data_IF_925199354795
#
_entry.id   IF_925199354795
#
_cell.length_a   1.000
_cell.length_b   1.000
_cell.length_c   1.000
_cell.angle_alpha   90.00
_cell.angle_beta   90.00
_cell.angle_gamma   90.00
#
_symmetry.space_group_name_H-M   'P 1'
#
loop_
_entity.id
_entity.type
_entity.pdbx_description
1 polymer ?
#
# COMPACT_ATOMS: atom_id res chain seq x y z
N UNK A 1 -13.37 -4.70 8.87
CA UNK A 1 -11.92 -4.43 9.05
C UNK A 1 -11.91 -2.92 9.05
N UNK A 2 -11.97 -2.26 10.18
CA UNK A 2 -11.60 -0.82 10.66
C UNK A 2 -10.81 0.11 9.90
N UNK A 3 -10.88 0.44 8.65
CA UNK A 3 -10.00 1.29 7.55
C UNK A 3 -9.43 2.45 7.95
N UNK A 4 -10.16 2.77 8.64
CA UNK A 4 -9.33 4.36 9.54
C UNK A 4 -7.96 4.27 9.97
N UNK A 5 -8.28 2.71 11.53
CA UNK A 5 -7.45 2.30 12.00
C UNK A 5 -5.94 1.98 11.29
N UNK A 6 -6.16 1.68 10.28
CA UNK A 6 -5.12 0.67 8.89
C UNK A 6 -4.95 1.90 8.44
N UNK A 7 -5.43 2.88 7.95
CA UNK A 7 -4.90 4.01 7.51
C UNK A 7 -4.01 5.24 8.23
N UNK A 8 -4.27 4.90 9.63
CA UNK A 8 -3.26 5.49 11.02
C UNK A 8 -2.21 4.74 11.10
N UNK A 9 -2.61 3.76 10.77
CA UNK A 9 -1.05 2.27 10.83
C UNK A 9 -0.19 2.28 10.02
N UNK A 10 -1.22 2.90 8.99
CA UNK A 10 0.15 3.28 7.54
C UNK A 10 0.87 4.61 7.79
N UNK A 11 0.39 5.48 8.17
CA UNK A 11 0.64 6.61 8.52
C UNK A 11 1.80 6.90 9.46
N UNK A 12 1.87 5.68 10.43
CA UNK A 12 2.18 6.02 11.45
C UNK A 12 3.95 5.50 11.13
N UNK A 13 3.52 4.08 10.11
CA UNK A 13 4.75 3.76 9.71
C UNK A 13 5.64 4.36 8.82
N UNK A 14 4.78 5.24 7.83
CA UNK A 14 5.53 5.96 7.14
C UNK A 14 6.35 6.94 7.56
N UNK A 15 5.95 7.34 8.71
CA UNK A 15 6.68 8.31 9.76
C UNK A 15 7.91 8.02 10.06
N UNK A 16 8.49 6.30 10.31
CA UNK A 16 9.55 5.96 10.68
C UNK A 16 10.00 5.29 9.38
N UNK A 17 9.67 4.83 8.32
CA UNK A 17 10.26 4.87 7.42
C UNK A 17 10.97 6.04 6.10
N UNK A 18 12.01 6.43 6.29
CA UNK A 18 12.64 7.57 5.62
C UNK A 18 12.75 7.63 4.58
N UNK A 19 13.35 5.85 3.84
CA UNK A 19 13.07 5.56 2.54
C UNK A 19 12.06 5.53 1.89
N UNK A 20 10.75 5.72 2.72
CA UNK A 20 9.48 6.38 1.55
C UNK A 20 9.07 7.61 1.12
N UNK A 21 8.72 7.63 -0.01
CA UNK A 21 8.25 9.27 -0.64
C UNK A 21 7.08 9.44 -1.26
N UNK A 22 6.77 10.39 -1.57
CA UNK A 22 5.35 10.95 -2.44
C UNK A 22 4.56 9.68 -3.11
N UNK A 23 5.53 9.39 -3.79
CA UNK A 23 5.65 8.21 -4.51
C UNK A 23 4.90 6.82 -4.26
N UNK A 24 5.31 6.18 -3.43
CA UNK A 24 5.39 5.28 -2.23
C UNK A 24 3.74 5.47 -1.72
N UNK A 25 3.85 6.80 -1.33
CA UNK A 25 2.19 6.78 -0.93
C UNK A 25 1.72 6.83 -1.47
N UNK A 26 1.24 7.71 -2.85
CA UNK A 26 0.51 7.45 -3.95
C UNK A 26 -0.05 6.09 -4.31
N UNK A 27 1.32 5.56 -4.61
CA UNK A 27 1.07 4.09 -5.44
C UNK A 27 0.18 3.07 -4.18
N UNK A 28 0.29 3.52 -2.68
CA UNK A 28 0.00 2.78 -1.53
C UNK A 28 -1.31 3.18 -1.42
N UNK A 29 -2.11 4.33 -1.94
CA UNK A 29 -3.03 4.71 -1.48
C UNK A 29 -4.38 4.32 -2.58
N UNK A 30 -3.86 3.98 -3.87
CA UNK A 30 -4.30 3.43 -5.28
C UNK A 30 -4.85 1.58 -4.84
N UNK A 31 -3.74 1.16 -4.19
CA UNK A 31 -4.03 -0.18 -4.14
C UNK A 31 -5.45 -0.22 -3.07
N UNK A 32 -4.60 0.39 -1.72
CA UNK A 32 -5.88 0.65 -0.99
C UNK A 32 -7.63 0.91 -1.12
N UNK A 33 -7.54 1.87 -2.55
CA UNK A 33 -8.56 2.10 -2.76
C UNK A 33 -9.14 0.53 -3.47
N UNK A 34 -8.25 -0.15 -4.52
CA UNK A 34 -8.64 -1.53 -5.50
C UNK A 34 -9.14 -2.29 -4.18
N UNK A 35 -8.20 -2.43 -3.07
CA UNK A 35 -8.43 -3.33 -1.92
C UNK A 35 -9.92 -2.39 -0.97
N UNK A 36 -10.33 -1.69 -0.99
CA UNK A 36 -11.70 -1.18 -0.41
C UNK A 36 -12.29 -1.56 -1.35
N UNK A 37 -12.95 -1.98 -2.79
CA UNK A 37 -13.71 -1.58 -4.14
C UNK A 37 -13.70 -3.28 -4.04
N UNK A 38 -12.63 -4.17 -3.56
CA UNK A 38 -12.79 -5.37 -3.38
C UNK A 38 -13.23 -6.25 -2.22
N UNK A 39 -13.68 -4.98 -0.85
CA UNK A 39 -14.38 -4.99 -0.02
C UNK A 39 -13.59 -5.50 0.86
N UNK A 40 -12.22 -5.20 1.23
CA UNK A 40 -10.80 -5.67 1.72
C UNK A 40 -10.89 -7.13 1.42
N UNK A 41 -11.05 -7.92 0.52
CA UNK A 41 -10.74 -9.28 0.61
C UNK A 41 -9.75 -9.49 -0.26
N UNK A 42 -8.55 -10.30 -0.37
CA UNK A 42 -7.38 -10.50 -0.25
C UNK A 42 -7.61 -11.85 -1.32
N UNK A 43 -6.49 -11.87 -2.29
CA UNK A 43 -5.82 -11.11 -3.10
C UNK A 43 -6.82 -10.27 -3.79
N UNK A 44 -6.41 -9.21 -3.99
CA UNK A 44 -6.96 -8.48 -5.34
C UNK A 44 -5.98 -8.85 -6.48
N UNK A 45 -6.76 -8.40 -7.66
CA UNK A 45 -5.82 -8.57 -8.79
C UNK A 45 -5.90 -6.99 -9.47
N UNK A 46 -4.41 -6.61 -10.09
CA UNK A 46 -4.21 -5.45 -10.15
C UNK A 46 -3.64 -5.26 -11.59
N UNK A 47 -4.02 -4.23 -12.59
CA UNK A 47 -3.10 -4.06 -13.87
C UNK A 47 -1.70 -2.98 -12.88
N UNK A 48 -0.75 -3.54 -14.33
CA UNK A 48 0.30 -2.31 -13.65
C UNK A 48 -0.09 -0.80 -14.61
N UNK A 49 -0.83 -0.77 -15.72
CA UNK A 49 -1.46 0.29 -16.20
C UNK A 49 -2.27 1.00 -15.56
N UNK A 50 -3.36 0.19 -14.45
CA UNK A 50 -4.41 0.79 -13.85
C UNK A 50 -3.47 1.50 -12.69
N UNK A 51 -2.93 0.77 -11.88
CA UNK A 51 -2.28 1.09 -11.08
C UNK A 51 -1.31 2.55 -11.23
N UNK A 52 -0.46 2.86 -12.45
CA UNK A 52 0.10 3.71 -12.69
C UNK A 52 -0.32 5.16 -13.04
N UNK A 53 -1.98 4.45 -14.22
CA UNK A 53 -2.60 5.84 -13.99
C UNK A 53 -3.21 6.25 -12.51
N UNK A 54 -3.72 5.56 -11.54
CA UNK A 54 -3.98 5.81 -10.58
C UNK A 54 -3.28 7.02 -9.31
N UNK A 55 -2.32 5.78 -9.58
CA UNK A 55 -1.04 6.73 -8.75
C UNK A 55 -0.40 7.74 -9.35
N UNK A 56 -0.28 7.70 -10.78
CA UNK A 56 0.15 9.83 -11.32
C UNK A 56 1.43 9.33 -11.29
N UNK A 57 1.99 7.99 -11.48
CA UNK A 57 3.34 7.22 -11.80
C UNK A 57 3.28 7.36 -13.21
N UNK A 58 4.48 8.13 -13.86
CA UNK A 58 4.67 7.74 -15.07
C UNK A 58 5.54 6.87 -15.75
N UNK A 59 6.32 6.20 -15.21
CA UNK A 59 7.90 5.51 -15.19
C UNK A 59 7.51 4.04 -14.33
N UNK A 60 7.53 3.43 -15.88
CA UNK A 60 7.66 1.97 -15.47
C UNK A 60 8.48 1.05 -14.28
N UNK A 61 9.81 1.79 -14.51
CA UNK A 61 10.83 1.82 -13.64
C UNK A 61 10.67 2.00 -12.09
N UNK A 62 9.97 3.45 -12.06
CA UNK A 62 9.74 4.19 -10.64
C UNK A 62 8.53 3.29 -10.53
N UNK A 63 7.81 2.70 -10.99
CA UNK A 63 6.45 1.58 -11.14
C UNK A 63 6.95 0.75 -9.69
N UNK A 64 7.94 -0.52 -10.23
CA UNK A 64 8.42 -1.46 -10.05
C UNK A 64 9.22 -1.07 -8.75
N UNK A 65 10.09 -0.30 -8.57
CA UNK A 65 10.74 -0.44 -7.69
C UNK A 65 9.86 0.06 -6.24
N UNK A 66 8.66 0.98 -6.66
CA UNK A 66 8.02 1.73 -5.42
C UNK A 66 7.17 0.06 -4.81
N UNK A 67 6.52 -0.63 -5.90
CA UNK A 67 5.83 -1.60 -5.49
C UNK A 67 6.54 -2.79 -4.41
N UNK A 68 8.06 -2.79 -5.19
CA UNK A 68 9.18 -3.98 -4.52
C UNK A 68 9.79 -4.25 -2.88
N UNK A 69 9.51 -2.11 -2.89
CA UNK A 69 9.81 -1.80 -2.03
C UNK A 69 8.77 -1.70 -0.61
N UNK A 70 7.74 -1.54 -0.99
CA UNK A 70 6.33 -1.92 -0.11
C UNK A 70 6.40 -3.31 0.26
N UNK A 71 6.61 -3.97 -0.72
CA UNK A 71 6.57 -5.56 -0.65
C UNK A 71 7.61 -5.84 0.49
N UNK A 72 8.91 -5.59 0.44
CA UNK A 72 10.14 -5.61 0.75
C UNK A 72 9.69 -5.08 3.13
N UNK A 73 8.89 -3.86 3.05
CA UNK A 73 9.19 -3.05 4.03
C UNK A 73 7.32 -3.70 4.86
N UNK A 74 6.86 -4.65 4.10
CA UNK A 74 5.93 -5.50 4.93
C UNK A 74 4.63 -4.58 4.86
N UNK A 75 4.34 -4.12 3.67
CA UNK A 75 2.70 -3.70 3.61
C UNK A 75 1.73 -4.15 2.58
N UNK A 76 2.66 -5.32 1.53
CA UNK A 76 2.00 -6.04 0.64
C UNK A 76 2.89 -7.29 0.29
N UNK A 77 1.90 -8.36 -0.24
CA UNK A 77 2.92 -9.25 -0.87
C UNK A 77 2.39 -9.06 -2.26
N UNK A 78 3.30 -9.06 -3.16
CA UNK A 78 2.84 -9.00 -4.68
C UNK A 78 3.95 -10.27 -5.66
N UNK A 79 2.48 -10.85 -6.17
CA UNK A 79 2.68 -12.02 -6.90
C UNK A 79 2.34 -11.52 -8.41
N UNK A 80 3.86 -11.27 -8.94
CA UNK A 80 3.72 -10.94 -10.32
C UNK A 80 3.40 -12.23 -10.95
N UNK A 81 2.18 -12.48 -12.39
CA UNK A 81 1.26 -13.56 -12.71
C UNK A 81 2.56 -13.28 -14.30
N UNK A 82 2.76 -14.74 -14.43
CA UNK A 82 3.24 -15.23 -15.68
C UNK A 82 2.62 -15.01 -17.36
N UNK A 83 1.19 -14.88 -16.62
CA UNK A 83 -0.01 -15.37 -17.70
C UNK A 83 -0.32 -13.77 -17.83
N UNK A 84 0.32 -12.87 -18.96
CA UNK A 84 -0.30 -11.30 -19.40
C UNK A 84 -2.11 -11.41 -19.50
N UNK A 85 -3.03 -12.48 -19.11
CA UNK A 85 -4.13 -12.18 -18.85
C UNK A 85 -4.86 -12.53 -17.48
N UNK A 86 -4.07 -12.66 -16.79
CA UNK A 86 -4.69 -13.23 -15.10
C UNK A 86 -4.32 -11.79 -14.66
N UNK A 87 -3.53 -10.86 -14.73
CA UNK A 87 -3.11 -9.48 -14.07
C UNK A 87 -1.78 -10.44 -12.89
N UNK A 88 -1.72 -9.05 -11.72
CA UNK A 88 -0.76 -9.64 -10.63
C UNK A 88 -1.82 -9.97 -9.49
N UNK A 89 -1.39 -10.50 -8.23
CA UNK A 89 -1.87 -10.66 -7.65
C UNK A 89 -1.53 -10.28 -6.05
N UNK A 90 -2.09 -9.38 -5.54
CA UNK A 90 -1.72 -8.63 -4.11
C UNK A 90 -2.17 -9.00 -3.02
N UNK A 91 -1.62 -8.92 -2.29
CA UNK A 91 -2.26 -9.20 -0.73
C UNK A 91 -1.94 -8.05 -0.19
N UNK A 92 -3.28 -7.07 0.52
CA UNK A 92 -2.81 -5.97 1.17
C UNK A 92 -2.58 -6.54 2.76
N UNK A 93 -1.59 -6.07 3.39
CA UNK A 93 -1.56 -6.36 4.87
C UNK A 93 -2.94 -5.45 5.84
N UNK A 94 -3.05 -6.03 6.51
CA UNK A 94 -4.17 -5.66 7.09
C UNK A 94 -3.18 -4.40 8.38
N UNK A 95 -2.94 -3.32 8.37
CA UNK A 95 -1.98 -2.53 9.29
C UNK A 95 -3.05 -2.07 10.55
N UNK A 96 -3.92 -1.92 10.50
CA UNK A 96 -4.52 -1.58 12.02
C UNK A 96 -4.39 -2.71 13.17
N UNK A 97 -3.58 -3.81 13.10
CA UNK A 97 -3.00 -4.55 14.22
C UNK A 97 -2.28 -4.25 14.72
N UNK A 98 -1.57 -3.26 13.91
CA UNK A 98 -0.12 -2.25 14.21
C UNK A 98 -0.29 -1.31 14.91
N UNK A 99 -1.67 -0.48 14.62
CA UNK A 99 -1.79 0.46 15.00
C UNK A 99 -2.02 0.65 16.71
N UNK A 100 -0.80 1.86 17.46
CA UNK A 100 -0.92 1.65 18.30
C UNK A 100 -1.08 3.29 18.88
N UNK A 101 -2.07 3.34 19.93
CA UNK A 101 -2.64 4.82 20.20
C UNK A 101 -1.70 5.47 21.15
N UNK A 102 -1.28 6.60 20.25
CA UNK A 102 -0.45 7.84 21.29
C UNK A 102 -1.10 7.78 22.75
N UNK A 103 -0.54 7.59 23.58
CA UNK A 103 -0.85 8.89 25.34
C UNK A 103 -1.12 10.03 25.15
N UNK A 104 -1.84 10.57 25.67
CA UNK A 104 -2.05 12.06 25.80
C UNK A 104 -1.30 12.60 25.62
N UNK A 105 -0.18 12.28 26.57
CA UNK A 105 0.87 13.24 27.28
C UNK A 105 1.99 13.35 25.85
N UNK A 106 1.78 12.78 24.85
CA UNK A 106 2.92 12.95 23.74
C UNK A 106 2.23 13.63 22.73
N UNK A 107 1.16 14.74 22.63
CA UNK A 107 0.14 15.44 22.35
C UNK A 107 1.01 16.94 22.27
N UNK A 108 1.53 17.17 23.31
CA UNK A 108 1.65 18.21 23.67
C UNK A 108 3.26 19.24 23.58
N UNK A 109 3.81 17.88 22.80
CA UNK A 109 5.24 18.34 21.87
C UNK A 109 4.50 18.94 20.49
#
# INVERSE_FOLDING_TARGET
MNYIKHLTGFFNRIALENSLNPTHISLYLTLFQCWNVNRFKNPITISRDEMMKGSKIASKATYHKCIKELQRLGFLDYQPSFNPYSGTLVFVHNLSEGYIEKPIIEENT
#
